data_IF_044562458992
#
_entry.id   IF_044562458992
#
_cell.length_a   1.000
_cell.length_b   1.000
_cell.length_c   1.000
_cell.angle_alpha   90.00
_cell.angle_beta   90.00
_cell.angle_gamma   90.00
#
_symmetry.space_group_name_H-M   'P 1'
#
loop_
_entity.id
_entity.type
_entity.pdbx_description
1 polymer ?
#
# COMPACT_ATOMS: atom_id res chain seq x y z
N UNK A 1 38.40 -17.27 -29.46
CA UNK A 1 37.33 -17.84 -29.31
C UNK A 1 36.85 -18.14 -28.45
N UNK A 2 36.72 -18.57 -27.25
CA UNK A 2 36.42 -18.96 -26.14
C UNK A 2 35.61 -17.92 -25.12
N UNK A 3 36.16 -16.65 -25.13
CA UNK A 3 36.38 -15.73 -24.05
C UNK A 3 35.19 -15.26 -23.60
N UNK A 4 34.54 -14.95 -24.85
CA UNK A 4 33.22 -13.92 -25.37
C UNK A 4 31.81 -14.69 -25.29
N UNK A 5 32.18 -16.09 -24.24
CA UNK A 5 30.65 -16.59 -24.38
C UNK A 5 30.17 -16.41 -22.90
N UNK A 6 30.91 -16.03 -21.84
CA UNK A 6 30.79 -15.35 -20.43
C UNK A 6 30.08 -14.47 -20.12
N UNK A 7 29.34 -13.66 -21.61
CA UNK A 7 28.97 -12.43 -21.15
C UNK A 7 27.40 -12.31 -21.74
N UNK A 8 26.99 -13.46 -21.97
CA UNK A 8 25.50 -13.27 -22.06
C UNK A 8 24.84 -14.00 -20.80
N UNK A 9 25.02 -14.10 -19.48
CA UNK A 9 24.14 -14.90 -18.12
C UNK A 9 24.49 -14.85 -17.36
N UNK A 10 23.47 -13.29 -17.25
CA UNK A 10 23.33 -12.40 -15.61
C UNK A 10 22.52 -11.47 -16.09
N UNK A 11 21.70 -11.42 -17.11
CA UNK A 11 20.75 -9.74 -17.98
C UNK A 11 19.21 -10.78 -17.64
N UNK A 12 19.15 -12.04 -16.82
CA UNK A 12 17.65 -12.50 -16.84
C UNK A 12 16.49 -12.67 -15.38
N UNK A 13 17.25 -11.34 -14.33
CA UNK A 13 16.32 -10.89 -13.32
C UNK A 13 15.60 -10.05 -13.19
N UNK A 14 15.80 -9.12 -14.15
CA UNK A 14 15.51 -7.62 -14.27
C UNK A 14 13.82 -7.76 -15.03
N UNK A 15 13.12 -8.76 -15.55
CA UNK A 15 12.06 -8.22 -16.35
C UNK A 15 10.44 -8.61 -15.00
N UNK A 16 11.30 -9.84 -13.80
CA UNK A 16 10.63 -10.39 -12.35
C UNK A 16 10.06 -8.78 -11.57
N UNK A 17 10.45 -7.66 -11.78
CA UNK A 17 9.81 -6.57 -11.04
C UNK A 17 9.46 -5.74 -11.64
N UNK A 18 8.44 -5.98 -13.06
CA UNK A 18 7.37 -4.78 -13.34
C UNK A 18 6.40 -5.27 -13.47
N UNK A 19 6.34 -6.62 -13.01
CA UNK A 19 4.73 -7.69 -13.44
C UNK A 19 3.73 -7.05 -12.65
N UNK A 20 3.79 -6.42 -11.17
CA UNK A 20 2.73 -6.15 -10.06
C UNK A 20 2.54 -4.98 -10.36
N UNK A 21 1.84 -4.18 -11.25
CA UNK A 21 1.09 -3.06 -10.97
C UNK A 21 -0.25 -3.05 -11.47
N UNK A 22 -1.03 -4.03 -10.81
CA UNK A 22 -2.91 -3.86 -10.65
C UNK A 22 -3.38 -3.91 -9.38
N UNK A 23 -2.52 -4.52 -8.61
CA UNK A 23 -3.06 -3.69 -6.62
C UNK A 23 -2.56 -2.53 -6.35
N UNK A 24 -1.47 -1.87 -6.84
CA UNK A 24 -0.98 -0.49 -6.41
C UNK A 24 -2.30 0.65 -7.04
N UNK A 25 -2.74 0.32 -7.99
CA UNK A 25 -3.89 1.46 -8.76
C UNK A 25 -5.13 1.22 -8.54
N UNK A 26 -5.37 0.31 -7.50
CA UNK A 26 -6.43 0.31 -6.55
C UNK A 26 -6.63 0.57 -5.76
N UNK A 27 -5.32 0.42 -4.93
CA UNK A 27 -4.90 1.02 -3.24
C UNK A 27 -4.78 2.81 -3.43
N UNK A 28 -4.47 3.51 -4.72
CA UNK A 28 -4.59 4.33 -4.94
C UNK A 28 -6.03 5.27 -4.90
N UNK A 29 -6.75 4.73 -5.82
CA UNK A 29 -7.94 5.36 -5.54
C UNK A 29 -9.02 5.14 -4.33
N UNK A 30 -8.68 3.80 -3.10
CA UNK A 30 -9.03 4.37 -2.18
C UNK A 30 -8.43 5.63 -1.29
N UNK A 31 -7.50 5.78 -1.11
CA UNK A 31 -6.85 7.15 -0.21
C UNK A 31 -6.66 8.30 -0.96
N UNK A 32 -7.53 8.22 -2.45
CA UNK A 32 -7.58 9.87 -2.87
C UNK A 32 -9.38 10.23 -2.18
N UNK A 33 -10.19 8.87 -2.41
CA UNK A 33 -11.44 8.93 -1.72
C UNK A 33 -11.32 9.21 -0.20
N UNK A 34 -10.32 8.76 0.54
CA UNK A 34 -10.04 9.13 2.24
C UNK A 34 -9.54 10.51 2.02
N UNK A 35 -8.65 11.21 1.33
CA UNK A 35 -7.88 12.48 1.10
C UNK A 35 -9.03 13.22 1.32
N UNK A 36 -10.12 12.74 0.31
CA UNK A 36 -10.92 13.82 0.78
C UNK A 36 -12.10 13.86 1.30
N UNK A 37 -12.27 12.77 1.88
CA UNK A 37 -13.07 12.76 3.41
C UNK A 37 -12.51 13.58 4.13
N UNK A 38 -10.93 13.43 4.48
CA UNK A 38 -10.32 14.35 5.27
C UNK A 38 -10.70 15.62 4.89
N UNK A 39 -10.50 16.21 3.85
CA UNK A 39 -10.67 17.12 3.47
C UNK A 39 -12.14 18.21 3.45
N UNK A 40 -13.20 17.36 3.66
CA UNK A 40 -14.41 17.51 3.97
C UNK A 40 -14.94 17.77 4.84
N UNK A 41 -14.18 16.86 5.84
CA UNK A 41 -14.36 16.89 7.64
C UNK A 41 -13.78 18.04 7.93
N UNK A 42 -12.74 18.52 7.51
CA UNK A 42 -11.87 20.04 7.94
C UNK A 42 -11.24 19.65 9.05
N UNK A 43 -10.97 18.31 9.69
CA UNK A 43 -10.40 17.42 10.53
C UNK A 43 -9.01 16.85 9.92
N UNK A 44 -9.10 15.83 10.65
CA UNK A 44 -7.49 14.79 10.18
C UNK A 44 -8.40 13.26 10.44
N UNK A 45 -8.09 12.38 9.90
CA UNK A 45 -8.76 11.19 9.43
C UNK A 45 -8.11 9.87 9.75
N UNK A 46 -8.01 9.27 10.38
CA UNK A 46 -7.41 7.72 10.11
C UNK A 46 -8.43 7.07 10.05
N UNK A 47 -8.20 6.03 9.19
CA UNK A 47 -8.94 4.49 9.09
C UNK A 47 -8.11 3.49 8.81
N UNK A 48 -8.12 2.45 9.46
CA UNK A 48 -7.73 0.83 9.18
C UNK A 48 -9.09 0.39 8.35
N UNK A 49 -8.69 -0.40 7.80
CA UNK A 49 -9.92 -1.33 6.78
C UNK A 49 -8.70 -3.03 7.34
N UNK A 50 -9.90 -3.87 7.72
CA UNK A 50 -9.06 -5.43 7.76
C UNK A 50 -10.34 -6.29 7.66
N UNK A 51 -9.49 -6.86 6.23
CA UNK A 51 -10.76 -8.20 5.60
C UNK A 51 -10.34 -9.45 6.72
N UNK A 52 -11.57 -9.50 7.96
CA UNK A 52 -11.55 -10.88 8.54
C UNK A 52 -11.20 -12.24 7.59
N UNK A 53 -11.28 -11.95 6.35
CA UNK A 53 -11.04 -13.17 5.85
C UNK A 53 -9.61 -14.28 5.72
N UNK A 54 -9.20 -12.63 5.17
CA UNK A 54 -7.71 -13.17 4.86
C UNK A 54 -6.54 -11.73 5.79
N UNK A 55 -6.72 -11.21 6.61
CA UNK A 55 -6.40 -10.11 7.37
C UNK A 55 -5.67 -9.27 6.33
N UNK A 56 -5.89 -9.13 5.36
CA UNK A 56 -5.63 -8.06 4.27
C UNK A 56 -6.22 -6.88 4.86
N UNK A 57 -5.06 -5.42 4.62
CA UNK A 57 -5.24 -4.54 5.27
C UNK A 57 -5.41 -3.10 4.05
N UNK A 58 -6.24 -2.39 4.60
CA UNK A 58 -5.76 -0.72 4.21
C UNK A 58 -6.01 -0.02 5.02
N UNK A 59 -4.90 0.72 5.06
CA UNK A 59 -4.78 1.16 6.22
C UNK A 59 -4.45 2.75 5.32
N UNK A 60 -4.81 4.03 6.25
CA UNK A 60 -4.75 5.55 6.16
C UNK A 60 -4.58 6.13 7.53
N UNK A 61 -3.40 6.83 7.40
CA UNK A 61 -3.11 6.87 8.00
C UNK A 61 -2.38 6.37 9.23
N UNK A 62 -2.14 4.68 9.36
CA UNK A 62 -2.95 4.29 10.22
C UNK A 62 -1.53 3.91 11.52
N UNK A 63 -0.01 4.83 11.29
CA UNK A 63 0.95 4.93 12.03
C UNK A 63 0.99 6.14 12.74
N UNK A 64 -0.86 7.01 12.93
CA UNK A 64 -0.24 8.37 13.45
C UNK A 64 -1.32 8.03 14.46
N UNK A 65 -0.92 8.91 16.00
CA UNK A 65 -1.77 8.49 17.06
C UNK A 65 -2.97 9.92 16.96
N UNK A 66 -4.17 8.78 17.43
CA UNK A 66 -5.53 9.76 17.58
C UNK A 66 -5.99 9.49 19.07
N UNK A 67 -6.79 10.26 19.70
CA UNK A 67 -7.24 10.54 21.14
C UNK A 67 -8.44 9.25 21.01
N UNK A 68 -8.19 8.56 21.56
CA UNK A 68 -9.45 7.12 21.90
C UNK A 68 -10.76 7.81 22.96
N UNK A 69 -10.44 8.98 23.23
CA UNK A 69 -12.18 9.69 23.87
C UNK A 69 -12.59 8.65 24.90
N UNK A 70 -13.79 8.07 24.39
CA UNK A 70 -14.38 7.01 24.56
C UNK A 70 -14.29 5.92 24.62
N UNK A 71 -13.86 5.08 22.98
CA UNK A 71 -13.33 4.37 22.37
C UNK A 71 -12.40 3.91 23.38
N UNK A 72 -11.71 4.21 24.44
CA UNK A 72 -11.02 3.38 25.07
C UNK A 72 -12.35 2.61 26.41
N UNK A 73 -13.28 2.27 26.43
CA UNK A 73 -14.35 1.75 27.49
C UNK A 73 -14.17 0.40 27.18
N UNK A 74 -13.89 -0.43 25.67
CA UNK A 74 -14.34 -1.36 25.74
C UNK A 74 -12.92 -2.45 25.97
#
# INVERSE_FOLDING_TARGET
KRVQRMMFAAAACIPLLLGSAPLYAQTSAVQQKLAALEKSSGGRLGVALIDTADNTQVLYRGDERFPMCSTSKV
#
